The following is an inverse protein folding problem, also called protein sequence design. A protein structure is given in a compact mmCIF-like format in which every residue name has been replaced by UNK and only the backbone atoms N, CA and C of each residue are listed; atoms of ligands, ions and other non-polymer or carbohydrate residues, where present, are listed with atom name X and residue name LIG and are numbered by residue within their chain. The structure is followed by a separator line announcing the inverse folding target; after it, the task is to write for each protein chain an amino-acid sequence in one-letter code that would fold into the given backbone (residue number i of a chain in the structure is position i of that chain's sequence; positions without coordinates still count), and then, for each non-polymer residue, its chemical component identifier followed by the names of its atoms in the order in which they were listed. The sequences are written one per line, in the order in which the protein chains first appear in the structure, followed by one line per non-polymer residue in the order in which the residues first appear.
data_IF_970417529438
#
_entry.id   IF_970417529438
#
_cell.length_a   1.000
_cell.length_b   1.000
_cell.length_c   1.000
_cell.angle_alpha   90.00
_cell.angle_beta   90.00
_cell.angle_gamma   90.00
#
_symmetry.space_group_name_H-M   'P 1'
#
loop_
_entity.id
_entity.type
_entity.pdbx_description
1 polymer ?
#
# COMPACT_ATOMS: atom_id res chain seq x y z
N UNK A 1 -42.90 13.67 36.28
CA UNK A 1 -41.66 14.12 36.75
C UNK A 1 -40.65 13.35 37.16
N UNK A 2 -39.75 13.27 36.25
CA UNK A 2 -38.47 12.12 36.44
C UNK A 2 -36.89 13.14 37.00
N UNK A 3 -36.50 12.98 37.65
CA UNK A 3 -35.35 13.18 38.62
C UNK A 3 -34.09 13.97 37.70
N UNK A 4 -33.90 14.79 37.59
CA UNK A 4 -32.44 15.19 36.54
C UNK A 4 -31.03 14.78 37.07
N UNK A 5 -31.23 14.06 38.23
CA UNK A 5 -29.58 13.61 39.08
C UNK A 5 -29.26 12.35 38.06
N UNK A 6 -30.22 11.68 36.79
CA UNK A 6 -29.58 10.86 36.21
C UNK A 6 -28.52 11.44 34.98
N UNK A 7 -28.70 12.52 34.58
CA UNK A 7 -27.90 12.94 33.39
C UNK A 7 -26.77 13.85 33.69
N UNK A 8 -26.55 14.38 34.88
CA UNK A 8 -25.18 14.59 35.31
C UNK A 8 -23.93 13.35 34.98
N UNK A 9 -24.27 12.38 35.90
CA UNK A 9 -23.37 11.32 36.15
C UNK A 9 -22.65 10.22 34.69
N UNK A 10 -24.05 10.66 33.43
CA UNK A 10 -23.22 9.82 32.51
C UNK A 10 -22.39 10.80 31.81
N UNK A 11 -22.79 12.45 31.45
CA UNK A 11 -21.62 12.89 30.91
C UNK A 11 -20.39 13.38 31.66
N UNK A 12 -20.46 13.05 33.00
CA UNK A 12 -19.08 13.17 33.38
C UNK A 12 -18.09 11.53 33.54
N UNK A 13 -18.93 10.65 32.96
CA UNK A 13 -18.31 9.57 32.45
C UNK A 13 -17.50 9.69 31.37
N UNK A 14 -18.34 10.19 30.26
CA UNK A 14 -17.90 10.32 29.12
C UNK A 14 -16.76 11.56 28.83
N UNK A 15 -16.65 12.65 29.96
CA UNK A 15 -15.67 13.65 29.79
C UNK A 15 -14.60 13.02 30.46
N UNK A 16 -14.73 12.42 31.64
CA UNK A 16 -13.64 11.78 32.29
C UNK A 16 -13.21 10.21 31.09
N UNK A 17 -13.72 9.78 30.35
CA UNK A 17 -12.94 8.99 29.40
C UNK A 17 -12.46 9.63 28.25
N UNK A 18 -12.92 10.87 28.17
CA UNK A 18 -11.90 12.03 27.12
C UNK A 18 -10.84 12.29 27.57
N UNK A 19 -10.73 12.86 28.61
CA UNK A 19 -9.24 13.44 29.36
C UNK A 19 -8.62 11.84 29.75
N UNK A 20 -8.91 10.83 30.10
CA UNK A 20 -8.11 9.35 29.98
C UNK A 20 -7.55 9.56 29.11
N UNK A 21 -8.02 9.43 27.59
CA UNK A 21 -7.34 9.34 26.37
C UNK A 21 -6.34 10.20 26.24
N UNK A 22 -6.38 11.79 26.29
CA UNK A 22 -5.75 12.69 26.54
C UNK A 22 -4.70 12.24 27.34
N UNK A 23 -4.68 11.73 28.09
CA UNK A 23 -3.27 11.88 29.36
C UNK A 23 -2.58 10.66 28.88
N UNK A 24 -3.01 9.75 28.16
CA UNK A 24 -2.48 8.39 27.08
C UNK A 24 -1.36 8.87 26.18
N UNK A 25 -2.23 9.79 25.39
CA UNK A 25 -1.08 10.42 24.39
C UNK A 25 -0.30 11.41 24.71
N UNK A 26 -0.34 12.10 26.21
CA UNK A 26 0.68 13.36 26.18
C UNK A 26 1.89 12.17 27.13
N UNK A 27 1.69 11.14 27.59
CA UNK A 27 2.76 10.36 28.35
C UNK A 27 3.81 9.98 27.54
N UNK A 28 3.73 10.02 26.14
CA UNK A 28 4.65 9.45 24.80
C UNK A 28 4.75 10.33 23.93
N UNK A 29 5.10 11.72 24.22
CA UNK A 29 5.93 12.86 23.48
C UNK A 29 6.60 13.60 24.16
N UNK A 30 7.52 13.21 25.28
CA UNK A 30 8.43 13.80 26.03
C UNK A 30 9.85 12.64 26.10
N UNK A 31 10.20 13.06 25.30
CA UNK A 31 12.35 12.67 25.19
C UNK A 31 13.07 12.70 23.93
N UNK A 32 13.07 14.13 23.80
CA UNK A 32 14.37 14.34 23.01
C UNK A 32 15.05 15.65 23.03
N UNK A 33 15.52 16.28 23.89
CA UNK A 33 16.32 17.27 23.91
C UNK A 33 17.14 17.22 24.71
N UNK A 34 18.36 16.35 25.52
CA UNK A 34 19.84 17.16 24.99
C UNK A 34 20.32 17.47 26.04
N UNK A 35 20.96 17.13 27.16
CA UNK A 35 22.52 17.28 27.69
C UNK A 35 22.60 18.76 28.34
N UNK A 36 22.65 18.87 29.86
CA UNK A 36 23.85 19.19 30.34
C UNK A 36 24.02 18.56 32.02
N UNK A 37 25.20 17.94 32.51
CA UNK A 37 25.12 18.10 34.11
C UNK A 37 25.29 16.50 34.03
N UNK A 38 26.07 15.98 35.06
CA UNK A 38 26.50 14.47 35.62
C UNK A 38 25.82 14.33 36.91
N UNK A 39 25.65 13.25 37.46
CA UNK A 39 26.38 12.44 38.37
C UNK A 39 25.18 11.33 39.03
N UNK A 40 25.99 10.39 38.97
CA UNK A 40 25.93 8.91 39.89
C UNK A 40 24.73 8.39 39.76
N UNK A 41 24.15 6.97 39.87
CA UNK A 41 23.43 6.24 40.69
C UNK A 41 23.01 4.61 40.30
N UNK A 42 23.17 3.95 40.65
CA UNK A 42 23.22 2.50 40.22
C UNK A 42 21.62 2.05 39.84
N UNK A 43 21.65 0.89 39.01
CA UNK A 43 20.61 -0.54 38.68
C UNK A 43 19.05 -0.21 38.12
N UNK A 44 19.27 -0.96 37.37
CA UNK A 44 18.12 -1.60 37.19
C UNK A 44 17.28 -1.30 35.80
N UNK A 45 17.36 -2.74 35.26
CA UNK A 45 16.40 -3.28 33.94
C UNK A 45 14.89 -3.26 34.12
N UNK A 46 14.42 -2.67 33.14
CA UNK A 46 12.94 -3.34 33.36
C UNK A 46 12.20 -2.81 31.78
N UNK A 47 12.70 -3.78 31.09
CA UNK A 47 11.52 -4.06 29.78
C UNK A 47 10.45 -3.65 30.39
N UNK A 48 9.56 -2.64 29.52
CA UNK A 48 8.24 -2.45 30.24
C UNK A 48 7.43 -3.00 28.57
N UNK A 49 6.94 -3.99 28.75
CA UNK A 49 6.01 -5.11 27.78
C UNK A 49 4.82 -4.11 27.71
N UNK A 50 4.47 -3.86 26.67
CA UNK A 50 2.96 -3.02 26.82
C UNK A 50 2.05 -4.47 26.76
N UNK A 51 1.39 -4.51 28.03
CA UNK A 51 0.60 -5.70 28.03
C UNK A 51 -0.71 -5.67 27.25
N UNK A 52 -0.81 -6.65 26.80
CA UNK A 52 -1.93 -7.46 26.49
C UNK A 52 -3.30 -7.57 26.76
N UNK A 53 -3.19 -7.21 28.57
CA UNK A 53 -4.51 -6.90 29.48
C UNK A 53 -5.43 -5.53 29.10
N UNK A 54 -4.48 -4.94 28.75
CA UNK A 54 -5.10 -3.22 28.84
C UNK A 54 -6.11 -3.04 27.76
N UNK A 55 -6.02 -3.78 26.68
CA UNK A 55 -6.52 -4.04 25.53
C UNK A 55 -7.79 -4.43 25.76
N UNK A 56 -8.14 -5.52 26.57
CA UNK A 56 -9.08 -6.74 26.38
C UNK A 56 -9.82 -5.58 27.53
N UNK A 57 -9.09 -4.58 28.53
CA UNK A 57 -9.99 -4.06 29.22
C UNK A 57 -10.40 -3.19 28.63
N UNK A 58 -10.34 -2.07 27.79
CA UNK A 58 -10.87 -0.89 27.11
C UNK A 58 -11.98 -1.43 26.02
N UNK A 59 -11.28 -3.04 25.10
CA UNK A 59 -12.39 -3.51 24.71
C UNK A 59 -14.31 -3.91 25.78
N UNK A 60 -13.85 -4.10 26.30
CA UNK A 60 -14.89 -4.93 27.55
C UNK A 60 -15.40 -3.59 28.04
N UNK A 61 -14.98 -2.62 28.01
CA UNK A 61 -15.37 -1.55 28.96
C UNK A 61 -16.26 -0.48 27.72
N UNK A 62 -15.54 -0.14 26.13
CA UNK A 62 -15.96 -0.01 25.27
C UNK A 62 -17.47 -0.55 25.30
N UNK A 63 -17.96 -1.82 25.27
CA UNK A 63 -18.68 -2.95 24.89
C UNK A 63 -20.04 -2.71 25.95
N UNK A 64 -19.67 -2.15 27.12
CA UNK A 64 -20.09 -1.82 28.41
C UNK A 64 -20.77 -0.48 28.43
N UNK A 65 -19.97 0.58 27.50
CA UNK A 65 -20.82 1.87 27.40
C UNK A 65 -21.53 1.92 26.15
N UNK A 66 -21.31 0.98 24.97
CA UNK A 66 -22.55 1.03 24.54
C UNK A 66 -24.09 0.50 24.68
N UNK A 67 -23.93 -0.47 25.47
CA UNK A 67 -24.91 -1.17 26.26
C UNK A 67 -25.34 -0.24 26.92
N UNK A 68 -25.27 0.80 27.53
CA UNK A 68 -25.58 1.48 28.59
C UNK A 68 -26.09 2.83 27.84
N UNK A 69 -25.32 3.46 26.67
CA UNK A 69 -26.08 4.04 25.12
C UNK A 69 -27.15 3.95 25.03
N UNK A 70 -27.39 2.65 24.34
CA UNK A 70 -28.37 1.88 23.77
C UNK A 70 -29.88 1.70 24.96
N UNK A 71 -29.61 1.26 26.20
CA UNK A 71 -30.54 1.65 27.12
C UNK A 71 -30.72 3.15 27.69
N UNK A 72 -30.26 4.27 27.04
CA UNK A 72 -30.45 5.22 27.75
C UNK A 72 -30.66 6.11 26.32
N UNK A 73 -31.10 5.60 24.70
CA UNK A 73 -30.90 6.54 23.65
C UNK A 73 -32.09 7.14 23.72
N UNK A 74 -32.93 6.37 23.97
CA UNK A 74 -34.58 7.20 23.98
C UNK A 74 -34.61 8.43 24.86
N UNK A 75 -33.53 8.82 25.76
CA UNK A 75 -33.68 10.06 26.51
C UNK A 75 -32.96 10.77 25.92
N UNK A 76 -32.40 10.72 24.84
CA UNK A 76 -31.80 11.87 23.97
C UNK A 76 -32.34 12.49 22.88
N UNK A 77 -32.07 13.36 21.92
CA UNK A 77 -32.83 13.66 21.18
C UNK A 77 -32.09 13.43 19.84
N UNK A 78 -32.40 13.88 18.56
CA UNK A 78 -31.90 12.47 17.52
C UNK A 78 -30.43 12.69 17.00
N UNK A 79 -30.37 14.15 17.28
CA UNK A 79 -29.15 14.73 17.38
C UNK A 79 -28.20 14.36 17.94
N UNK A 80 -28.14 14.07 19.47
CA UNK A 80 -27.76 13.72 20.58
C UNK A 80 -27.47 12.39 20.40
N UNK A 81 -28.34 11.65 20.04
CA UNK A 81 -28.20 9.88 19.60
C UNK A 81 -27.12 9.67 18.44
N UNK A 82 -27.05 10.59 17.55
CA UNK A 82 -26.47 10.56 16.53
C UNK A 82 -24.59 10.80 16.28
N UNK A 83 -24.57 11.57 17.24
CA UNK A 83 -22.86 12.15 17.64
C UNK A 83 -22.43 11.53 18.74
N UNK A 84 -23.11 10.66 19.87
CA UNK A 84 -22.65 9.80 20.90
C UNK A 84 -22.48 8.39 20.42
N UNK A 85 -23.04 8.04 19.23
CA UNK A 85 -22.87 6.74 18.56
C UNK A 85 -21.74 6.91 17.91
N UNK A 86 -21.66 8.66 17.20
CA UNK A 86 -20.29 8.39 16.01
C UNK A 86 -19.15 8.82 17.04
N UNK A 87 -19.21 9.53 18.28
CA UNK A 87 -17.68 9.10 19.48
C UNK A 87 -17.46 7.93 19.87
N UNK A 88 -18.90 6.81 19.94
CA UNK A 88 -18.65 5.51 20.20
C UNK A 88 -17.99 4.59 19.41
N UNK A 89 -18.27 5.06 17.67
CA UNK A 89 -17.27 4.22 17.21
C UNK A 89 -16.37 4.41 16.89
N UNK A 90 -15.83 5.89 17.08
CA UNK A 90 -14.57 6.66 16.62
C UNK A 90 -13.72 5.99 17.95
N UNK A 91 -14.45 5.75 19.43
CA UNK A 91 -13.87 5.24 20.19
C UNK A 91 -13.21 3.69 20.31
N UNK A 92 -13.82 3.23 19.53
CA UNK A 92 -14.12 1.66 19.51
C UNK A 92 -12.68 1.15 18.61
N UNK A 93 -12.81 1.78 17.31
CA UNK A 93 -11.80 2.07 16.45
C UNK A 93 -10.74 2.16 16.86
N UNK A 94 -10.06 3.25 18.16
CA UNK A 94 -9.15 3.27 18.54
C UNK A 94 -8.54 2.66 19.42
N UNK A 95 -9.43 1.55 20.14
CA UNK A 95 -9.45 0.72 21.17
C UNK A 95 -9.08 -0.60 20.20
N UNK A 96 -9.45 -0.79 19.14
CA UNK A 96 -9.00 -1.65 18.26
C UNK A 96 -7.99 -2.01 17.63
N UNK A 97 -7.34 -0.43 16.81
CA UNK A 97 -6.49 -0.14 15.67
C UNK A 97 -5.09 -0.71 16.60
N UNK A 98 -4.30 -1.62 16.12
CA UNK A 98 -3.16 -2.21 16.89
C UNK A 98 -2.02 -1.03 16.34
N UNK A 99 -1.71 -0.71 17.47
CA UNK A 99 -0.61 -0.18 17.99
C UNK A 99 -0.82 1.86 17.84
N UNK A 100 -1.70 2.17 18.00
CA UNK A 100 -2.19 3.48 18.53
C UNK A 100 -1.41 4.57 17.79
N UNK A 101 -0.98 4.43 16.22
CA UNK A 101 -0.56 4.94 15.18
C UNK A 101 -1.54 5.52 13.72
N UNK A 102 -1.04 6.77 13.71
CA UNK A 102 -1.79 7.56 12.86
C UNK A 102 -3.22 7.76 12.73
N UNK A 103 -3.55 8.62 13.42
CA UNK A 103 -4.70 9.30 12.93
C UNK A 103 -5.52 8.75 11.50
N UNK A 104 -6.53 8.20 11.67
CA UNK A 104 -7.11 7.89 10.62
C UNK A 104 -8.11 9.32 10.77
N UNK A 105 -8.52 9.94 9.28
CA UNK A 105 -9.87 10.72 9.39
C UNK A 105 -11.22 9.83 10.09
N UNK A 106 -11.41 10.65 11.02
CA UNK A 106 -12.28 10.40 11.76
C UNK A 106 -13.65 10.03 10.39
N UNK A 107 -13.73 11.35 9.27
CA UNK A 107 -14.80 10.72 8.29
C UNK A 107 -14.87 9.68 7.58
N UNK A 108 -13.27 9.09 7.19
CA UNK A 108 -13.43 7.94 6.66
C UNK A 108 -13.82 6.83 7.41
N UNK A 109 -13.24 6.67 8.52
CA UNK A 109 -13.65 5.76 9.48
C UNK A 109 -15.05 5.52 9.92
N UNK A 110 -15.76 6.60 9.95
CA UNK A 110 -17.06 7.02 9.79
C UNK A 110 -17.81 6.16 8.92
N UNK A 111 -17.54 6.45 7.36
CA UNK A 111 -18.02 6.35 5.90
C UNK A 111 -17.81 5.00 5.88
N UNK A 112 -16.58 4.19 6.08
CA UNK A 112 -16.58 2.63 6.30
C UNK A 112 -17.07 2.50 7.16
N UNK A 113 -17.14 2.19 8.10
CA UNK A 113 -18.14 1.28 9.15
C UNK A 113 -19.37 1.44 9.32
N UNK A 114 -20.05 2.78 8.77
CA UNK A 114 -21.66 3.23 9.12
C UNK A 114 -22.14 2.79 7.65
N UNK A 115 -21.72 3.64 6.75
CA UNK A 115 -22.26 3.61 5.64
C UNK A 115 -21.97 2.30 4.45
N UNK A 116 -20.65 1.86 4.34
CA UNK A 116 -20.19 0.68 3.52
C UNK A 116 -20.44 -1.02 4.87
N UNK A 117 -20.02 -0.83 6.08
CA UNK A 117 -20.55 -2.08 6.56
C UNK A 117 -19.20 -2.87 7.07
N UNK A 118 -18.10 -1.78 6.31
CA UNK A 118 -16.65 -2.56 7.11
C UNK A 118 -16.42 -2.92 8.73
N UNK A 119 -15.83 -3.71 8.55
CA UNK A 119 -15.49 -4.06 10.37
C UNK A 119 -14.26 -3.00 10.80
N UNK A 120 -13.85 -2.85 11.90
CA UNK A 120 -12.82 -2.14 12.33
C UNK A 120 -12.13 -2.34 11.86
N UNK A 121 -11.57 -3.36 12.23
CA UNK A 121 -10.18 -3.61 11.13
C UNK A 121 -9.78 -3.48 9.99
N UNK A 122 -11.05 -3.76 9.12
CA UNK A 122 -11.14 -3.03 7.51
C UNK A 122 -11.18 -1.83 7.80
N UNK A 123 -11.52 -1.13 8.22
CA UNK A 123 -11.67 -0.03 8.16
C UNK A 123 -10.41 1.38 8.83
N UNK A 124 -9.77 0.27 9.67
CA UNK A 124 -8.30 0.35 9.90
C UNK A 124 -7.45 0.72 8.51
N UNK A 125 -7.40 -1.12 8.25
CA UNK A 125 -6.49 -1.19 6.92
C UNK A 125 -6.76 -0.03 6.10
N UNK A 126 -8.12 0.08 5.72
CA UNK A 126 -8.43 1.19 4.70
C UNK A 126 -8.33 2.67 4.99
N UNK A 127 -8.53 3.12 6.11
CA UNK A 127 -8.03 4.98 6.38
C UNK A 127 -7.04 4.75 6.91
N UNK A 128 -5.97 4.29 7.51
CA UNK A 128 -4.57 4.19 7.65
C UNK A 128 -3.58 5.79 6.65
N UNK A 129 -3.23 6.71 7.30
CA UNK A 129 -2.26 7.24 6.66
C UNK A 129 -3.19 8.43 6.00
N UNK A 130 -4.20 9.04 7.10
CA UNK A 130 -4.97 10.60 6.10
C UNK A 130 -5.25 10.46 4.56
N UNK A 131 -5.42 8.91 4.27
CA UNK A 131 -5.86 8.97 2.92
C UNK A 131 -7.55 9.44 2.67
N UNK A 132 -7.70 10.76 2.14
CA UNK A 132 -9.43 11.21 2.08
C UNK A 132 -9.99 10.70 1.56
N UNK A 133 -9.64 10.03 0.67
CA UNK A 133 -10.24 9.21 -1.01
C UNK A 133 -10.49 7.67 -0.56
N UNK A 134 -10.19 6.91 0.24
CA UNK A 134 -10.46 5.46 0.39
C UNK A 134 -11.25 4.97 0.88
N UNK A 135 -12.02 5.61 1.47
CA UNK A 135 -13.27 5.25 1.91
C UNK A 135 -14.77 5.68 0.69
N UNK A 136 -14.01 6.63 -0.50
CA UNK A 136 -15.00 6.58 -1.61
C UNK A 136 -14.24 5.57 -2.50
N UNK A 137 -13.05 5.29 -2.48
CA UNK A 137 -12.20 4.10 -3.16
C UNK A 137 -13.16 3.31 -3.05
N UNK A 138 -13.20 2.29 -1.94
CA UNK A 138 -13.84 1.21 -1.31
C UNK A 138 -15.34 1.26 -1.10
N UNK A 139 -15.92 2.52 -1.41
CA UNK A 139 -17.32 2.44 -1.43
C UNK A 139 -17.54 1.96 -3.32
N UNK A 140 -17.19 2.76 -4.64
CA UNK A 140 -16.91 2.74 -5.65
C UNK A 140 -17.21 1.19 -6.05
N UNK A 141 -15.85 0.11 -5.87
CA UNK A 141 -15.58 -1.15 -5.55
C UNK A 141 -16.39 -2.02 -5.18
N UNK A 142 -17.36 -1.54 -3.58
CA UNK A 142 -18.10 -2.52 -3.43
C UNK A 142 -19.33 -2.23 -3.78
N UNK A 143 -19.72 -1.12 -3.55
CA UNK A 143 -21.38 -1.05 -4.31
C UNK A 143 -21.66 -0.91 -5.20
N UNK A 144 -21.06 -0.34 -6.56
CA UNK A 144 -20.71 -0.45 -7.64
C UNK A 144 -20.51 -0.90 -8.89
N UNK A 145 -19.02 -1.62 -8.18
CA UNK A 145 -18.65 -2.41 -8.65
C UNK A 145 -18.55 -3.90 -8.58
N UNK A 146 -19.00 -4.16 -7.29
CA UNK A 146 -19.55 -5.35 -6.83
C UNK A 146 -18.54 -6.15 -6.33
N UNK A 147 -17.35 -5.76 -6.24
CA UNK A 147 -16.44 -6.28 -5.36
C UNK A 147 -16.28 -6.74 -3.93
N UNK A 148 -16.09 -7.26 -3.40
CA UNK A 148 -16.20 -7.98 -2.04
C UNK A 148 -15.75 -6.84 -0.85
N UNK A 149 -15.50 -6.93 -0.03
CA UNK A 149 -14.94 -6.17 1.03
C UNK A 149 -13.65 -6.50 1.29
N UNK A 150 -13.00 -6.91 1.76
CA UNK A 150 -11.76 -7.50 1.09
C UNK A 150 -11.05 -7.27 -0.10
N UNK A 151 -11.78 -7.31 -0.80
CA UNK A 151 -10.90 -7.10 -2.41
C UNK A 151 -10.90 -5.71 -2.25
N UNK A 152 -11.73 -4.61 -1.89
CA UNK A 152 -12.56 -3.22 -1.86
C UNK A 152 -10.89 -2.68 -0.61
N UNK A 153 -10.76 -3.52 0.24
CA UNK A 153 -9.99 -2.92 1.19
C UNK A 153 -8.46 -3.58 0.37
N UNK A 154 -8.47 -4.23 0.01
CA UNK A 154 -6.93 -4.59 -0.65
C UNK A 154 -6.60 -3.56 -1.53
N UNK A 155 -7.71 -3.26 -2.52
CA UNK A 155 -7.53 -2.27 -3.56
C UNK A 155 -7.26 -0.84 -3.17
N UNK A 156 -7.90 -0.61 -2.25
CA UNK A 156 -7.80 0.54 -1.91
C UNK A 156 -6.95 1.59 -0.22
N UNK A 157 -6.92 0.54 0.66
CA UNK A 157 -5.97 0.60 1.92
C UNK A 157 -4.32 1.41 1.38
N UNK A 158 -3.98 1.55 0.42
CA UNK A 158 -2.73 2.34 0.13
C UNK A 158 -2.85 3.31 -0.44
N UNK A 159 -4.12 4.46 -0.42
CA UNK A 159 -4.42 5.37 -0.69
C UNK A 159 -5.06 5.43 -2.48
N UNK A 160 -6.00 4.67 -2.39
CA UNK A 160 -6.76 4.76 -3.46
C UNK A 160 -7.49 5.65 -3.67
N UNK A 161 -7.87 6.36 -4.98
CA UNK A 161 -9.15 7.04 -5.82
C UNK A 161 -10.27 6.43 -6.00
N UNK A 162 -11.22 7.04 -6.59
CA UNK A 162 -12.39 6.72 -7.68
C UNK A 162 -11.60 5.65 -8.83
N UNK A 163 -10.64 6.57 -9.25
CA UNK A 163 -10.02 5.82 -10.18
C UNK A 163 -9.17 4.79 -10.09
N UNK A 164 -8.80 3.85 -8.72
CA UNK A 164 -8.14 3.13 -8.66
C UNK A 164 -9.36 1.89 -8.35
N UNK A 165 -10.54 2.23 -8.50
CA UNK A 165 -11.90 1.42 -8.21
C UNK A 165 -11.76 0.91 -9.92
N UNK A 166 -12.05 2.41 -10.36
CA UNK A 166 -12.44 2.03 -12.18
C UNK A 166 -11.40 1.72 -12.50
N UNK A 167 -10.16 1.47 -12.53
CA UNK A 167 -9.03 0.59 -13.10
C UNK A 167 -9.30 -0.68 -12.60
N UNK A 168 -9.54 -1.30 -11.46
CA UNK A 168 -9.94 -2.61 -10.94
C UNK A 168 -11.36 -3.31 -12.40
N UNK A 169 -12.35 -2.10 -12.28
CA UNK A 169 -13.35 -2.60 -13.01
C UNK A 169 -13.17 -2.75 -14.55
N UNK A 170 -12.45 -1.87 -14.72
CA UNK A 170 -11.90 -1.55 -16.15
C UNK A 170 -10.69 -2.94 -16.67
N UNK A 171 -10.28 -3.57 -15.94
CA UNK A 171 -8.93 -4.82 -15.78
C UNK A 171 -10.23 -5.70 -16.30
N UNK A 172 -11.40 -5.84 -15.42
CA UNK A 172 -12.29 -7.03 -14.89
C UNK A 172 -12.88 -7.08 -16.37
N UNK A 173 -13.42 -6.13 -17.05
CA UNK A 173 -14.51 -6.08 -18.27
C UNK A 173 -14.14 -5.75 -19.40
N UNK A 174 -12.59 -5.38 -19.38
CA UNK A 174 -12.59 -4.64 -20.82
C UNK A 174 -11.54 -5.43 -20.88
N UNK A 175 -10.22 -5.94 -20.37
CA UNK A 175 -9.52 -6.49 -20.54
C UNK A 175 -9.50 -8.23 -19.91
N UNK A 176 -10.48 -8.28 -19.25
CA UNK A 176 -10.95 -9.72 -19.30
C UNK A 176 -9.84 -10.21 -17.97
N UNK A 177 -9.53 -9.70 -17.18
CA UNK A 177 -8.80 -10.36 -16.02
C UNK A 177 -9.83 -10.89 -14.91
N UNK A 178 -8.92 -12.03 -13.93
CA UNK A 178 -10.10 -12.11 -13.11
C UNK A 178 -9.80 -10.34 -11.90
N UNK A 179 -11.18 -10.67 -10.78
CA UNK A 179 -11.07 -10.35 -9.68
C UNK A 179 -9.21 -9.89 -9.21
N UNK A 180 -9.02 -11.13 -8.33
CA UNK A 180 -7.43 -10.98 -8.18
C UNK A 180 -6.44 -10.22 -8.76
N UNK A 181 -6.77 -10.92 -10.16
CA UNK A 181 -5.63 -9.81 -10.77
C UNK A 181 -5.61 -8.33 -10.85
N UNK A 182 -6.85 -8.11 -11.30
CA UNK A 182 -7.47 -6.75 -11.24
C UNK A 182 -7.19 -5.95 -9.62
N UNK A 183 -7.79 -6.22 -8.65
CA UNK A 183 -6.87 -5.71 -7.61
C UNK A 183 -5.29 -6.02 -7.51
N UNK A 184 -5.04 -6.77 -7.79
CA UNK A 184 -3.16 -6.65 -8.10
C UNK A 184 -2.96 -5.86 -8.60
N UNK A 185 -3.10 -5.41 -9.78
CA UNK A 185 -2.60 -4.53 -10.79
C UNK A 185 -3.23 -3.24 -10.60
N UNK A 186 -4.16 -2.78 -9.82
CA UNK A 186 -4.49 -1.42 -9.67
C UNK A 186 -4.48 -1.06 -8.27
N UNK A 187 -4.45 -2.25 -7.05
CA UNK A 187 -4.09 -1.52 -5.86
C UNK A 187 -3.36 -0.37 -5.49
N UNK A 188 -3.66 0.71 -4.54
CA UNK A 188 -3.09 2.03 -4.25
C UNK A 188 -2.41 2.61 -5.43
N UNK A 189 -2.65 2.31 -6.73
CA UNK A 189 -2.35 3.17 -7.95
C UNK A 189 -2.89 3.89 -8.43
N UNK A 190 -2.55 4.96 -9.58
CA UNK A 190 -3.07 5.62 -10.47
C UNK A 190 -4.02 5.08 -11.62
N UNK A 191 -4.72 4.70 -11.44
CA UNK A 191 -5.67 4.08 -12.79
C UNK A 191 -5.66 4.22 -14.08
N UNK A 192 -5.01 5.55 -14.10
CA UNK A 192 -4.77 6.16 -15.60
C UNK A 192 -3.57 5.88 -16.52
N UNK A 193 -2.38 5.82 -15.09
CA UNK A 193 -1.18 5.00 -15.28
C UNK A 193 -0.85 3.87 -16.01
N UNK A 194 -1.74 3.13 -15.04
CA UNK A 194 -1.53 1.56 -15.05
C UNK A 194 -3.04 1.26 -16.43
N UNK A 195 -3.70 2.02 -16.76
CA UNK A 195 -4.31 1.50 -17.81
C UNK A 195 -4.03 2.09 -19.38
N UNK A 196 -3.18 2.55 -18.85
CA UNK A 196 -1.86 3.18 -20.18
C UNK A 196 -0.78 1.71 -20.51
N UNK A 197 -0.47 1.12 -19.14
CA UNK A 197 0.15 -0.23 -19.27
C UNK A 197 -0.82 -1.48 -19.87
N UNK A 198 -1.90 -1.56 -19.01
CA UNK A 198 -2.25 -2.44 -19.33
C UNK A 198 -2.89 -2.61 -20.96
N UNK A 199 -3.15 -1.20 -21.73
CA UNK A 199 -3.22 -0.81 -23.26
C UNK A 199 -1.89 -1.04 -23.74
N UNK A 200 -0.74 -1.24 -23.24
CA UNK A 200 0.19 -1.27 -24.05
C UNK A 200 0.56 -2.73 -23.88
N UNK A 201 0.40 -3.58 -22.76
CA UNK A 201 1.30 -4.77 -22.94
C UNK A 201 0.25 -5.88 -23.70
N UNK A 202 -1.02 -5.59 -22.69
CA UNK A 202 -2.04 -7.10 -23.48
C UNK A 202 -2.75 -6.27 -24.66
N UNK A 203 -3.10 -5.24 -24.84
CA UNK A 203 -3.76 -4.94 -26.23
C UNK A 203 -3.33 -5.01 -27.46
N UNK A 204 -2.02 -3.90 -27.46
CA UNK A 204 -0.94 -3.75 -28.16
C UNK A 204 0.11 -4.77 -28.27
N UNK A 205 0.33 -5.50 -27.49
CA UNK A 205 1.61 -6.50 -27.84
C UNK A 205 1.24 -7.72 -27.55
N UNK A 206 0.18 -7.99 -26.67
CA UNK A 206 0.08 -9.23 -27.18
C UNK A 206 0.01 -10.13 -26.04
N UNK A 207 0.61 -9.58 -24.83
CA UNK A 207 0.66 -10.24 -23.77
C UNK A 207 0.18 -10.75 -22.81
N UNK A 208 0.19 -12.02 -22.13
CA UNK A 208 -0.95 -12.71 -21.46
C UNK A 208 -1.07 -12.13 -20.54
N UNK A 209 -2.50 -12.23 -19.42
CA UNK A 209 -3.03 -11.21 -18.74
C UNK A 209 -1.98 -11.53 -17.44
N UNK A 210 -1.31 -13.20 -17.00
CA UNK A 210 -0.19 -13.19 -16.16
C UNK A 210 0.85 -12.13 -16.41
N UNK A 211 1.50 -12.27 -17.41
CA UNK A 211 2.53 -11.33 -17.99
C UNK A 211 2.09 -9.77 -17.83
N UNK A 212 1.55 -9.24 -18.38
CA UNK A 212 0.76 -8.03 -18.23
C UNK A 212 0.44 -7.84 -16.62
N UNK A 213 0.14 -8.17 -15.66
CA UNK A 213 0.25 -8.13 -14.23
C UNK A 213 1.44 -7.79 -13.63
N UNK A 214 2.13 -8.70 -14.05
CA UNK A 214 4.19 -9.02 -13.63
C UNK A 214 4.47 -7.39 -14.33
N UNK A 215 4.32 -7.03 -15.29
CA UNK A 215 4.66 -5.88 -15.99
C UNK A 215 4.26 -4.81 -15.41
N UNK A 216 2.71 -4.85 -15.01
CA UNK A 216 1.99 -3.56 -15.03
C UNK A 216 2.01 -3.49 -13.49
N UNK A 217 2.09 -4.43 -12.15
CA UNK A 217 1.52 -4.28 -10.93
C UNK A 217 2.80 -3.75 -9.95
N UNK A 218 2.97 -2.39 -10.72
CA UNK A 218 4.13 -1.61 -9.75
C UNK A 218 4.40 0.17 -10.33
N UNK A 219 4.60 0.17 -9.36
CA UNK A 219 4.62 1.94 -9.74
C UNK A 219 5.91 2.15 -10.92
N UNK A 220 5.33 3.30 -11.24
CA UNK A 220 5.89 3.26 -12.91
C UNK A 220 5.93 2.36 -13.70
N UNK A 221 4.58 1.60 -14.40
CA UNK A 221 4.15 0.69 -14.99
C UNK A 221 4.32 1.32 -16.37
N UNK A 222 4.25 2.08 -16.68
CA UNK A 222 3.85 2.89 -18.31
C UNK A 222 5.58 2.68 -19.16
N UNK A 223 6.43 2.50 -18.37
CA UNK A 223 7.73 2.15 -19.20
C UNK A 223 8.26 0.58 -19.13
N UNK A 224 7.40 0.08 -18.28
CA UNK A 224 8.01 -1.85 -18.58
C UNK A 224 6.99 -2.23 -19.73
N UNK A 225 6.09 -1.73 -19.40
CA UNK A 225 5.49 -2.14 -20.86
C UNK A 225 6.20 -2.08 -21.85
N UNK A 226 6.31 -0.40 -22.41
CA UNK A 226 7.21 -0.21 -23.47
C UNK A 226 8.86 -0.90 -23.60
N UNK A 227 9.22 -1.00 -22.57
CA UNK A 227 10.07 -2.11 -22.22
C UNK A 227 10.30 -3.22 -23.07
N UNK A 228 8.89 -3.82 -22.92
CA UNK A 228 8.76 -5.12 -23.16
C UNK A 228 8.65 -5.31 -24.41
N UNK A 229 7.27 -4.36 -24.97
CA UNK A 229 7.14 -4.38 -26.15
C UNK A 229 8.39 -4.07 -27.44
N UNK A 230 9.21 -2.87 -26.68
CA UNK A 230 10.32 -3.02 -27.46
C UNK A 230 11.28 -4.09 -27.40
N UNK A 231 11.57 -4.86 -27.28
CA UNK A 231 12.57 -6.34 -26.31
C UNK A 231 11.25 -7.03 -27.75
N UNK A 232 10.43 -7.32 -27.69
CA UNK A 232 9.88 -8.47 -28.71
C UNK A 232 10.03 -7.99 -29.81
N UNK A 233 9.00 -6.62 -30.22
CA UNK A 233 9.18 -6.20 -31.65
C UNK A 233 10.52 -6.02 -32.00
N UNK A 234 11.57 -5.01 -31.65
CA UNK A 234 12.78 -4.91 -31.93
C UNK A 234 13.51 -5.66 -31.67
N UNK A 235 13.89 -6.77 -31.20
CA UNK A 235 15.02 -7.14 -30.67
C UNK A 235 14.82 -8.56 -30.49
N UNK A 236 13.98 -9.38 -30.77
CA UNK A 236 13.26 -10.80 -31.19
C UNK A 236 13.28 -11.39 -30.08
N UNK A 237 13.33 -11.02 -28.34
CA UNK A 237 12.92 -11.42 -27.49
C UNK A 237 11.90 -12.06 -27.68
N UNK A 238 11.57 -13.56 -26.69
CA UNK A 238 10.17 -13.87 -26.62
C UNK A 238 9.78 -13.38 -25.71
N UNK A 239 8.18 -13.23 -25.11
CA UNK A 239 7.40 -12.93 -24.40
C UNK A 239 7.66 -13.02 -22.60
N UNK A 240 8.38 -14.19 -22.97
CA UNK A 240 8.55 -14.66 -21.23
C UNK A 240 10.19 -13.97 -21.08
N UNK A 241 11.04 -14.09 -21.68
CA UNK A 241 12.01 -12.67 -21.84
C UNK A 241 12.54 -11.65 -21.33
N UNK A 242 11.15 -11.26 -22.39
CA UNK A 242 10.73 -9.28 -21.92
C UNK A 242 10.43 -9.33 -20.87
N UNK A 243 9.11 -10.18 -20.40
CA UNK A 243 8.91 -10.19 -18.63
C UNK A 243 9.78 -9.93 -18.14
N UNK A 244 10.97 -11.02 -17.81
CA UNK A 244 12.01 -11.09 -16.55
C UNK A 244 13.02 -9.96 -17.38
N UNK A 245 13.30 -9.45 -18.22
CA UNK A 245 13.36 -8.34 -18.48
C UNK A 245 13.52 -6.98 -18.07
N UNK A 246 12.02 -6.98 -17.93
CA UNK A 246 11.60 -5.67 -17.84
C UNK A 246 10.57 -5.15 -16.76
N UNK A 247 10.01 -6.27 -16.25
CA UNK A 247 8.95 -6.48 -15.49
C UNK A 247 9.22 -5.83 -13.77
N UNK A 248 11.15 -5.88 -13.69
CA UNK A 248 11.65 -5.32 -12.60
C UNK A 248 11.70 -3.51 -13.29
N UNK A 249 11.02 -2.45 -13.34
CA UNK A 249 11.48 -1.32 -13.73
C UNK A 249 12.15 -0.97 -14.81
N UNK A 250 12.11 -2.19 -15.85
CA UNK A 250 13.11 -1.63 -16.84
C UNK A 250 12.50 -0.58 -17.93
N UNK A 251 13.20 -0.07 -18.52
CA UNK A 251 13.01 0.40 -19.47
C UNK A 251 13.07 0.89 -21.18
N UNK A 252 13.34 1.48 -22.08
CA UNK A 252 13.98 1.48 -23.38
C UNK A 252 15.33 1.20 -22.80
N UNK A 253 16.00 2.02 -22.20
CA UNK A 253 17.34 2.18 -22.16
C UNK A 253 17.96 0.38 -21.71
N UNK A 254 16.77 -0.64 -20.98
CA UNK A 254 16.98 -2.10 -20.81
C UNK A 254 16.70 -2.85 -21.50
N UNK A 255 16.06 -2.63 -22.86
CA UNK A 255 15.74 -3.44 -23.68
C UNK A 255 16.67 -3.03 -24.47
N UNK A 256 17.60 -2.10 -24.83
CA UNK A 256 18.70 -1.70 -25.97
C UNK A 256 19.65 -2.42 -25.22
N UNK A 257 19.82 -1.99 -24.33
CA UNK A 257 21.05 -2.59 -23.51
C UNK A 257 21.05 -4.69 -24.08
N UNK A 258 19.91 -5.31 -23.79
CA UNK A 258 20.04 -6.16 -23.69
C UNK A 258 19.84 -6.56 -25.55
N UNK A 259 19.19 -5.88 -26.39
CA UNK A 259 19.61 -5.68 -27.81
C UNK A 259 21.15 -5.62 -28.34
N UNK A 260 21.98 -4.80 -27.53
CA UNK A 260 22.90 -4.66 -28.23
C UNK A 260 23.98 -5.99 -27.30
N UNK A 261 23.89 -6.07 -26.75
CA UNK A 261 24.66 -7.27 -25.88
C UNK A 261 24.49 -8.92 -26.54
N UNK A 262 23.15 -9.04 -27.17
CA UNK A 262 22.86 -9.78 -28.02
C UNK A 262 22.98 -10.01 -29.10
N UNK A 263 22.66 -8.90 -30.48
CA UNK A 263 22.93 -8.61 -31.92
C UNK A 263 24.49 -7.87 -32.01
N UNK A 264 24.72 -6.85 -30.95
CA UNK A 264 26.10 -6.83 -30.98
C UNK A 264 27.23 -7.19 -30.92
N UNK A 265 26.91 -7.77 -29.69
CA UNK A 265 28.29 -8.41 -28.48
C UNK A 265 28.10 -9.69 -29.03
N UNK A 266 27.33 -10.53 -29.19
CA UNK A 266 26.92 -12.03 -29.18
C UNK A 266 26.94 -12.78 -28.05
N UNK A 267 26.36 -12.41 -27.12
CA UNK A 267 26.15 -13.02 -26.14
C UNK A 267 24.47 -13.84 -26.26
N UNK A 268 24.45 -15.00 -26.40
CA UNK A 268 22.71 -15.04 -26.21
C UNK A 268 21.63 -14.49 -25.71
N UNK A 269 20.56 -14.85 -26.08
CA UNK A 269 19.32 -13.96 -24.95
C UNK A 269 19.25 -14.09 -24.12
N UNK A 270 19.19 -15.45 -23.68
CA UNK A 270 19.40 -15.48 -21.67
C UNK A 270 20.35 -14.58 -21.03
N UNK A 271 21.84 -14.75 -22.00
CA UNK A 271 22.40 -13.94 -21.33
C UNK A 271 22.43 -12.66 -21.02
N UNK A 272 21.82 -11.80 -22.67
CA UNK A 272 21.86 -10.48 -22.43
C UNK A 272 20.26 -10.37 -21.51
N UNK A 273 19.19 -11.36 -21.37
CA UNK A 273 18.33 -11.21 -20.16
C UNK A 273 18.90 -10.65 -18.64
N UNK A 274 19.87 -12.20 -18.24
CA UNK A 274 20.31 -11.88 -16.95
C UNK A 274 21.12 -10.44 -17.11
N UNK A 275 22.19 -10.26 -17.82
CA UNK A 275 23.27 -8.71 -17.71
C UNK A 275 22.19 -8.00 -17.63
N UNK A 276 21.17 -7.71 -18.01
CA UNK A 276 20.24 -6.54 -18.72
C UNK A 276 18.91 -6.41 -17.54
N UNK A 277 18.68 -7.27 -16.71
CA UNK A 277 17.68 -7.62 -16.01
C UNK A 277 18.03 -6.62 -14.78
N UNK A 278 17.01 -6.13 -13.99
CA UNK A 278 16.92 -5.16 -13.09
C UNK A 278 17.47 -3.52 -13.24
N UNK A 279 17.36 -3.38 -14.33
CA UNK A 279 17.69 -1.75 -14.24
C UNK A 279 18.59 -1.69 -15.33
N UNK A 280 18.98 -2.16 -16.22
CA UNK A 280 20.67 -2.33 -16.79
C UNK A 280 20.85 -1.42 -18.43
N UNK A 281 21.67 -0.55 -18.50
CA UNK A 281 21.70 0.36 -19.22
C UNK A 281 22.71 -0.15 -20.27
N UNK A 282 22.82 0.40 -21.66
CA UNK A 282 24.41 0.30 -22.84
C UNK A 282 25.28 0.08 -22.14
N UNK A 283 26.07 0.79 -21.03
CA UNK A 283 27.22 0.80 -20.25
C UNK A 283 27.50 -0.75 -19.81
N UNK A 284 26.87 -1.06 -19.36
CA UNK A 284 26.09 -2.94 -18.94
C UNK A 284 26.78 -3.25 -19.74
N UNK A 285 26.34 -3.55 -21.25
CA UNK A 285 26.79 -4.34 -22.49
C UNK A 285 27.65 -3.96 -23.17
N UNK A 286 28.15 -2.92 -22.56
CA UNK A 286 29.97 -2.39 -22.92
C UNK A 286 30.89 -3.00 -22.35
N UNK A 287 30.41 -2.83 -20.98
CA UNK A 287 31.70 -3.74 -20.03
C UNK A 287 31.79 -4.99 -20.11
N UNK A 288 30.44 -5.71 -20.59
CA UNK A 288 30.29 -6.85 -20.80
C UNK A 288 31.15 -7.83 -21.73
N UNK A 289 31.14 -6.81 -22.64
CA UNK A 289 32.27 -6.95 -24.36
C UNK A 289 33.34 -6.74 -23.97
N UNK A 290 33.64 -5.45 -23.35
CA UNK A 290 35.03 -5.33 -22.63
C UNK A 290 35.54 -6.08 -21.90
N UNK A 291 34.97 -6.71 -21.20
CA UNK A 291 35.66 -8.00 -19.89
C UNK A 291 35.65 -8.81 -20.71
N UNK A 292 34.72 -9.69 -21.51
CA UNK A 292 34.84 -10.54 -22.33
C UNK A 292 35.95 -10.68 -23.28
N UNK A 293 35.81 -9.62 -24.24
CA UNK A 293 36.88 -9.78 -25.27
C UNK A 293 38.29 -8.93 -25.50
N UNK A 294 38.09 -8.53 -24.14
CA UNK A 294 39.58 -7.64 -23.81
C UNK A 294 40.28 -8.32 -22.60
N UNK A 295 39.61 -8.62 -21.92
CA UNK A 295 40.12 -8.62 -20.26
C UNK A 295 40.28 -10.46 -20.33
N UNK A 296 39.70 -10.96 -21.13
CA UNK A 296 39.94 -12.65 -21.31
C UNK A 296 38.76 -12.69 -20.54
N UNK A 297 38.02 -12.09 -19.55
CA UNK A 297 36.81 -13.14 -18.91
C UNK A 297 35.97 -14.26 -19.57
N UNK A 298 35.03 -15.11 -19.04
CA UNK A 298 34.52 -16.09 -19.53
C UNK A 298 33.23 -15.02 -19.63
N UNK A 299 32.19 -15.35 -20.46
CA UNK A 299 30.97 -14.84 -20.50
C UNK A 299 30.18 -14.67 -19.24
N UNK A 300 29.84 -16.15 -18.32
CA UNK A 300 29.21 -15.46 -17.48
C UNK A 300 29.89 -14.83 -16.20
N UNK A 301 31.50 -14.88 -16.13
CA UNK A 301 32.15 -13.92 -15.44
C UNK A 301 31.82 -12.33 -15.43
N UNK A 302 31.69 -11.94 -16.87
CA UNK A 302 31.67 -10.98 -17.80
C UNK A 302 30.47 -9.91 -17.01
N UNK A 303 29.19 -11.37 -17.31
CA UNK A 303 27.79 -11.11 -16.67
C UNK A 303 27.37 -10.59 -15.73
N UNK A 304 28.40 -11.60 -14.55
CA UNK A 304 28.72 -11.31 -13.23
C UNK A 304 29.54 -9.80 -12.48
N UNK A 305 30.36 -9.55 -13.57
CA UNK A 305 30.97 -8.09 -13.53
C UNK A 305 30.16 -7.21 -13.44
N UNK A 306 29.32 -7.03 -14.90
CA UNK A 306 28.91 -5.83 -15.36
C UNK A 306 27.37 -5.73 -14.73
N UNK A 307 26.94 -6.44 -14.44
CA UNK A 307 25.45 -6.53 -14.42
C UNK A 307 25.17 -5.57 -13.45
N UNK A 308 25.91 -5.35 -12.75
CA UNK A 308 25.81 -3.89 -11.47
C UNK A 308 26.44 -3.15 -11.88
N UNK A 309 27.03 -2.48 -12.63
CA UNK A 309 27.78 -1.53 -13.23
C UNK A 309 26.95 -0.28 -13.09
N UNK A 310 26.68 0.67 -12.24
CA UNK A 310 26.09 1.65 -12.06
C UNK A 310 26.76 2.94 -12.82
N UNK A 311 26.05 3.27 -13.50
CA UNK A 311 26.55 4.88 -14.53
C UNK A 311 26.83 5.66 -13.07
N UNK A 312 28.20 5.71 -12.30
CA UNK A 312 28.68 6.90 -11.73
C UNK A 312 28.32 8.08 -12.51
N UNK A 313 27.23 8.73 -11.98
CA UNK A 313 26.71 10.33 -12.82
C UNK A 313 27.40 11.18 -12.06
N UNK A 314 28.75 11.45 -13.07
CA UNK A 314 29.72 12.60 -12.94
C UNK A 314 28.40 13.56 -13.53
N UNK A 315 27.86 14.40 -12.34
CA UNK A 315 27.38 15.72 -12.94
C UNK A 315 28.25 16.92 -11.33
#
# INVERSE_FOLDING_TARGET
MGSPARLIGSVALVLVFAAACESVTSSSTTSTTRDELTIQGDGGSADAGVDASTSTDVVTLAGQVQQTVNANIEAYSAVDQEDLEDHLTLALFRAESPGGRAAASASCVLQAVRALGFSSAQAAALCQGNLVDSAGCAGMALLTFGFSQDESVALCARGGSVETAQCAQSALTVFGFTRAQSVAVCAGRDGAVVAQCLGAAFRTDGFSSDQTVALCAHRGSATTAACAGLAVSTFGFTQDQAVALCANRGTSETATCAGQANHSFGFSQQQAVVLCSNRGQPANATCAQTAYGTAGLTRDEAIATCRHTQVVDTR
#
